data_IF_447346345164
#
_entry.id   IF_447346345164
#
_cell.length_a   1.000
_cell.length_b   1.000
_cell.length_c   1.000
_cell.angle_alpha   90.00
_cell.angle_beta   90.00
_cell.angle_gamma   90.00
#
_symmetry.space_group_name_H-M   'P 1'
#
loop_
_entity.id
_entity.type
_entity.pdbx_description
1 polymer ?
#
# COMPACT_ATOMS: atom_id res chain seq x y z
N UNK A 1 -28.18 -4.40 -10.57
CA UNK A 1 -27.32 -5.45 -11.21
C UNK A 1 -26.01 -4.61 -10.75
N UNK A 2 -25.40 -5.39 -9.69
CA UNK A 2 -24.17 -5.24 -9.44
C UNK A 2 -23.69 -5.41 -10.72
N UNK A 3 -21.99 -4.44 -10.60
CA UNK A 3 -21.13 -4.13 -11.83
C UNK A 3 -20.72 -5.89 -11.66
N UNK A 4 -20.58 -6.70 -12.46
CA UNK A 4 -19.96 -7.93 -12.56
C UNK A 4 -18.45 -7.37 -12.93
N UNK A 5 -17.64 -7.87 -12.32
CA UNK A 5 -16.52 -7.59 -12.28
C UNK A 5 -16.02 -8.33 -13.83
N UNK A 6 -16.36 -8.04 -15.03
CA UNK A 6 -16.06 -8.69 -16.17
C UNK A 6 -14.51 -7.39 -16.22
N UNK A 7 -13.44 -8.80 -15.96
CA UNK A 7 -11.90 -8.42 -15.78
C UNK A 7 -12.00 -8.86 -17.74
N UNK A 8 -12.17 -8.06 -18.33
CA UNK A 8 -11.43 -7.45 -19.75
C UNK A 8 -9.97 -8.14 -19.96
N UNK A 9 -9.73 -8.61 -18.90
CA UNK A 9 -7.86 -8.91 -18.51
C UNK A 9 -7.97 -10.54 -18.51
N UNK A 10 -7.01 -11.12 -19.87
CA UNK A 10 -6.88 -12.63 -19.90
C UNK A 10 -5.92 -12.67 -18.80
N UNK A 11 -4.90 -11.68 -18.47
CA UNK A 11 -4.15 -12.35 -17.78
C UNK A 11 -3.94 -11.33 -16.65
N UNK A 12 -3.36 -12.03 -15.26
CA UNK A 12 -3.25 -10.40 -14.13
C UNK A 12 -2.29 -9.45 -14.65
N UNK A 13 -2.49 -8.35 -13.72
CA UNK A 13 -1.81 -7.67 -13.51
C UNK A 13 -0.73 -7.35 -12.51
N UNK A 14 -0.08 -7.33 -12.38
CA UNK A 14 1.23 -6.87 -11.01
C UNK A 14 0.83 -5.69 -10.75
N UNK A 15 0.32 -5.69 -9.42
CA UNK A 15 0.17 -4.45 -8.29
C UNK A 15 0.79 -4.10 -7.51
N UNK A 16 1.15 -3.14 -6.71
CA UNK A 16 2.21 -2.97 -5.52
C UNK A 16 1.09 -1.71 -4.67
N UNK A 17 0.87 -2.61 -3.60
CA UNK A 17 0.50 -1.80 -2.20
C UNK A 17 0.89 -1.25 -1.57
N UNK A 18 1.41 -0.15 -0.93
CA UNK A 18 2.12 0.54 0.17
C UNK A 18 0.62 0.09 1.39
N UNK A 19 1.01 -0.20 2.83
CA UNK A 19 0.59 -0.70 3.95
C UNK A 19 0.82 0.08 4.66
N UNK A 20 0.68 0.88 5.65
CA UNK A 20 0.46 1.38 7.19
C UNK A 20 -0.56 1.67 7.97
N UNK A 21 -0.19 1.92 9.18
CA UNK A 21 -0.87 2.11 10.58
C UNK A 21 -0.21 2.48 11.77
N UNK A 22 -0.65 3.41 12.44
CA UNK A 22 0.01 3.85 13.63
C UNK A 22 -0.83 3.82 14.57
N UNK A 23 -1.57 3.67 14.75
CA UNK A 23 -2.61 3.54 15.73
C UNK A 23 -3.41 2.12 16.70
N UNK A 24 -3.51 2.02 17.64
CA UNK A 24 -3.93 0.66 18.32
C UNK A 24 -2.21 -0.26 18.20
N UNK A 25 -2.86 -1.59 17.92
CA UNK A 25 -1.91 -2.69 17.08
C UNK A 25 -1.21 -2.55 15.65
N UNK A 26 -0.93 -1.52 15.74
CA UNK A 26 -0.12 -0.99 13.89
C UNK A 26 0.44 -2.65 13.64
N UNK A 27 0.78 -3.16 14.52
CA UNK A 27 1.99 -4.51 13.74
C UNK A 27 0.87 -5.69 13.31
N UNK A 28 -0.33 -5.51 14.02
CA UNK A 28 -1.49 -6.57 13.74
C UNK A 28 -2.14 -6.48 12.69
N UNK A 29 -2.69 -4.61 12.75
CA UNK A 29 -3.13 -4.21 11.87
C UNK A 29 -2.68 -4.47 9.98
N UNK A 30 -1.45 -3.61 9.97
CA UNK A 30 -0.58 -4.49 9.22
C UNK A 30 -0.38 -5.60 8.47
N UNK A 31 -0.30 -6.35 9.50
CA UNK A 31 -0.26 -8.27 9.31
C UNK A 31 -1.55 -9.11 8.99
N UNK A 32 -3.04 -8.19 9.14
CA UNK A 32 -3.93 -8.25 8.61
C UNK A 32 -4.13 -8.30 7.26
N UNK A 33 -3.90 -7.27 7.24
CA UNK A 33 -4.17 -6.21 5.58
C UNK A 33 -4.07 -6.88 4.94
N UNK A 34 -2.34 -7.23 5.03
CA UNK A 34 -1.83 -8.33 3.91
C UNK A 34 -2.12 -9.37 4.03
N UNK A 35 -2.72 -10.61 5.25
CA UNK A 35 -3.35 -11.74 4.48
C UNK A 35 -5.10 -10.91 4.03
N UNK A 36 -5.55 -9.99 3.77
CA UNK A 36 -6.99 -9.64 3.37
C UNK A 36 -6.60 -9.11 2.24
N UNK A 37 -5.24 -9.29 1.77
CA UNK A 37 -4.97 -8.74 0.42
C UNK A 37 -5.43 -10.20 -0.60
N UNK A 38 -5.04 -11.03 -0.16
CA UNK A 38 -5.19 -12.44 -0.47
C UNK A 38 -6.02 -12.97 -0.88
N UNK A 39 -7.82 -12.33 -0.18
CA UNK A 39 -8.50 -12.36 -0.07
C UNK A 39 -9.82 -11.66 -0.90
N UNK A 40 -9.19 -10.80 -1.51
CA UNK A 40 -9.33 -9.34 -2.81
C UNK A 40 -9.83 -10.62 -3.55
N UNK A 41 -11.51 -10.45 -4.20
CA UNK A 41 -12.10 -11.09 -5.33
C UNK A 41 -10.55 -11.12 -6.16
N UNK A 42 -10.38 -11.99 -7.09
CA UNK A 42 -9.71 -11.99 -8.51
C UNK A 42 -8.05 -11.56 -8.72
N UNK A 43 -7.88 -11.79 -7.31
CA UNK A 43 -6.58 -11.23 -6.83
C UNK A 43 -5.84 -12.51 -5.78
N UNK A 44 -4.48 -12.48 -6.49
CA UNK A 44 -3.32 -13.02 -4.99
C UNK A 44 -2.30 -12.44 -4.93
N UNK A 45 -1.74 -12.67 -3.68
CA UNK A 45 -0.62 -12.02 -2.96
C UNK A 45 0.75 -13.28 -3.54
N UNK A 46 1.34 -11.97 -4.00
CA UNK A 46 2.32 -12.86 -4.56
C UNK A 46 3.87 -12.76 -3.57
N UNK A 47 3.72 -11.37 -3.13
CA UNK A 47 4.72 -11.25 -1.80
C UNK A 47 4.69 -10.21 -0.93
N UNK A 48 5.03 -9.87 -0.06
CA UNK A 48 4.96 -9.15 1.19
C UNK A 48 5.87 -8.67 1.81
N UNK A 49 6.97 -7.29 1.64
CA UNK A 49 7.75 -7.25 2.56
C UNK A 49 7.97 -7.33 3.93
N UNK A 50 8.98 -7.40 4.79
CA UNK A 50 9.28 -7.26 5.97
C UNK A 50 8.36 -5.94 6.59
N UNK A 51 7.84 -6.17 7.93
CA UNK A 51 7.87 -4.99 8.62
C UNK A 51 8.68 -3.71 8.62
N UNK A 52 8.58 -2.91 8.74
CA UNK A 52 9.21 -1.61 8.76
C UNK A 52 8.94 -0.34 9.68
N UNK A 53 8.97 0.04 10.66
CA UNK A 53 8.86 1.26 11.36
C UNK A 53 9.28 2.49 11.04
N UNK A 54 8.25 3.42 11.18
CA UNK A 54 9.05 5.09 10.39
C UNK A 54 8.45 5.64 11.11
N UNK A 55 9.11 6.88 11.24
CA UNK A 55 8.64 8.16 12.35
C UNK A 55 7.48 9.10 10.91
N UNK A 56 6.41 9.39 11.79
CA UNK A 56 5.40 10.27 10.50
C UNK A 56 6.27 11.74 9.79
N UNK A 57 6.27 11.98 8.66
CA UNK A 57 7.22 12.46 7.69
C UNK A 57 6.66 14.63 8.38
N UNK A 58 5.07 14.34 8.86
CA UNK A 58 5.08 15.80 8.75
C UNK A 58 4.45 16.53 10.17
N UNK A 59 4.31 15.31 10.89
CA UNK A 59 3.68 15.17 12.40
C UNK A 59 4.81 14.59 13.31
N UNK A 60 3.98 15.09 14.42
CA UNK A 60 4.44 14.39 15.95
C UNK A 60 3.20 13.47 15.81
N UNK A 61 3.50 12.12 16.71
CA UNK A 61 2.64 11.08 16.63
C UNK A 61 3.11 9.98 16.63
N UNK A 62 2.86 8.40 17.01
CA UNK A 62 2.73 7.43 16.75
C UNK A 62 3.99 7.16 15.82
N UNK A 63 5.13 6.36 15.90
CA UNK A 63 5.51 5.83 14.90
C UNK A 63 4.37 5.09 13.88
N UNK A 64 4.84 4.53 12.69
CA UNK A 64 3.88 3.99 11.42
C UNK A 64 4.72 2.85 11.34
N UNK A 65 4.10 1.56 11.33
CA UNK A 65 4.10 0.52 11.01
C UNK A 65 4.10 0.39 9.15
N UNK A 66 5.30 0.13 8.53
CA UNK A 66 4.90 -0.05 7.02
C UNK A 66 5.42 -1.63 6.17
N UNK A 67 4.50 -1.51 5.14
CA UNK A 67 4.72 -2.67 4.64
C UNK A 67 4.79 -2.38 2.96
N UNK A 68 5.57 -3.72 2.09
CA UNK A 68 4.91 -3.05 0.34
C UNK A 68 4.57 -4.83 0.07
N UNK A 69 3.60 -4.84 -0.38
CA UNK A 69 2.77 -5.91 -0.93
C UNK A 69 2.64 -5.62 -2.48
N UNK A 70 2.95 -7.23 -3.46
CA UNK A 70 3.32 -7.66 -4.52
C UNK A 70 2.05 -8.02 -4.70
N UNK A 71 0.68 -7.98 -5.53
CA UNK A 71 -0.14 -9.01 -5.68
C UNK A 71 -0.58 -8.52 -7.50
N UNK A 72 -0.98 -10.02 -7.72
CA UNK A 72 -1.58 -10.27 -9.42
C UNK A 72 -3.05 -9.71 -9.35
N UNK A 73 -3.75 -9.08 -9.93
CA UNK A 73 -4.92 -9.18 -10.35
C UNK A 73 -5.84 -8.74 -11.66
N UNK A 74 -7.26 -9.70 -11.37
CA UNK A 74 -7.78 -9.42 -12.35
C UNK A 74 -8.46 -8.39 -12.58
N UNK A 75 -8.70 -7.65 -11.75
CA UNK A 75 -9.55 -6.18 -11.59
C UNK A 75 -8.92 -5.23 -12.23
N UNK A 76 -9.72 -4.43 -13.02
CA UNK A 76 -8.74 -2.89 -12.97
C UNK A 76 -8.98 -2.09 -12.20
N UNK A 77 -7.86 -1.14 -12.56
CA UNK A 77 -7.41 -0.43 -11.17
C UNK A 77 -8.39 0.42 -10.54
N UNK A 78 -9.19 0.69 -11.30
CA UNK A 78 -10.46 1.60 -9.85
C UNK A 78 -10.99 0.81 -9.37
N UNK A 79 -11.18 -0.72 -10.06
CA UNK A 79 -12.01 -1.85 -9.06
C UNK A 79 -10.86 -2.59 -7.79
N UNK A 80 -10.11 -2.32 -8.33
CA UNK A 80 -8.88 -2.36 -7.01
C UNK A 80 -8.84 -0.86 -5.87
N UNK A 81 -8.75 -0.02 -6.82
CA UNK A 81 -9.18 0.71 -5.66
C UNK A 81 -9.79 0.85 -4.33
N UNK A 82 -11.21 0.57 -5.24
CA UNK A 82 -12.36 0.34 -4.28
C UNK A 82 -12.19 -0.95 -3.39
N UNK A 83 -11.74 -1.80 -3.76
CA UNK A 83 -11.33 -3.24 -2.51
C UNK A 83 -10.29 -2.54 -1.63
N UNK A 84 -9.28 -1.88 -2.02
CA UNK A 84 -8.50 -1.19 -0.78
C UNK A 84 -9.22 -0.67 -0.04
N UNK A 85 -10.12 0.44 -0.47
CA UNK A 85 -10.44 1.38 0.27
C UNK A 85 -11.92 0.63 1.44
N UNK A 86 -12.30 -0.54 0.61
CA UNK A 86 -13.75 -1.43 1.70
C UNK A 86 -12.63 -2.07 2.54
N UNK A 87 -11.23 -2.88 2.41
CA UNK A 87 -10.35 -3.45 3.65
C UNK A 87 -10.02 -2.18 5.20
N UNK A 88 -9.79 -0.90 4.09
CA UNK A 88 -9.64 0.20 4.60
C UNK A 88 -10.76 0.12 6.02
N UNK A 89 -11.74 0.52 5.53
CA UNK A 89 -13.37 0.42 6.19
C UNK A 89 -13.17 -0.77 6.96
N UNK A 90 -13.45 -1.82 6.89
CA UNK A 90 -13.36 -3.43 7.69
C UNK A 90 -12.26 -3.32 8.77
N UNK A 91 -10.92 -2.62 8.22
CA UNK A 91 -10.14 -2.50 9.61
C UNK A 91 -10.65 -1.41 10.71
N UNK A 92 -11.90 -0.90 10.45
CA UNK A 92 -12.36 -0.02 11.77
C UNK A 92 -12.32 1.45 11.63
N UNK A 93 -11.99 1.66 9.68
CA UNK A 93 -11.57 3.19 9.38
C UNK A 93 -13.10 3.91 9.43
N UNK A 94 -14.18 4.12 10.97
CA UNK A 94 -15.04 4.78 11.30
C UNK A 94 -14.30 6.43 11.44
N UNK A 95 -15.24 6.97 10.27
CA UNK A 95 -15.46 8.32 10.64
C UNK A 95 -16.40 9.34 11.18
N UNK A 96 -16.10 9.18 11.90
CA UNK A 96 -17.45 9.70 12.72
C UNK A 96 -16.96 11.69 12.74
N UNK A 97 -15.94 11.98 12.26
CA UNK A 97 -15.36 13.16 12.01
C UNK A 97 -14.85 13.42 11.11
N UNK A 98 -14.32 14.67 10.77
CA UNK A 98 -13.49 14.98 9.92
C UNK A 98 -11.89 14.62 10.30
N UNK A 99 -11.00 14.62 9.74
CA UNK A 99 -9.55 14.23 9.90
C UNK A 99 -9.53 12.87 11.03
N UNK A 100 -10.53 12.45 11.53
CA UNK A 100 -10.88 11.16 12.24
C UNK A 100 -9.41 10.29 11.55
N UNK A 101 -8.97 9.94 13.14
CA UNK A 101 -7.52 8.80 12.95
C UNK A 101 -8.04 8.04 12.05
N UNK A 102 -7.12 7.69 11.65
CA UNK A 102 -6.61 5.99 11.00
C UNK A 102 -6.16 4.66 11.22
N UNK A 103 -6.94 3.92 11.12
CA UNK A 103 -5.97 2.25 11.93
C UNK A 103 -5.25 1.69 10.89
N UNK A 104 -5.80 1.87 9.10
CA UNK A 104 -5.10 1.29 8.16
C UNK A 104 -4.80 2.53 6.95
N UNK A 105 -3.93 2.51 6.16
CA UNK A 105 -3.97 3.37 5.06
C UNK A 105 -4.05 1.62 3.85
N UNK A 106 -4.40 1.93 2.68
CA UNK A 106 -3.54 1.50 1.34
C UNK A 106 -3.54 2.21 0.62
N UNK A 107 -2.12 2.09 -0.05
CA UNK A 107 -2.28 3.18 -1.39
C UNK A 107 -2.06 2.51 -2.41
N UNK A 108 -2.39 2.95 -3.86
CA UNK A 108 -1.65 2.24 -4.68
C UNK A 108 -0.74 2.55 -5.08
N UNK A 109 0.65 1.81 -5.45
CA UNK A 109 1.56 2.51 -6.16
C UNK A 109 1.45 2.01 -7.54
N UNK A 110 1.39 1.19 -7.59
CA UNK A 110 1.71 0.75 -9.42
C UNK A 110 0.38 0.03 -9.75
N UNK A 111 0.27 0.07 -10.84
CA UNK A 111 -0.88 -0.94 -11.61
C UNK A 111 -0.13 -1.43 -13.01
N UNK A 112 0.82 -1.93 -13.00
CA UNK A 112 1.09 -2.78 -13.91
C UNK A 112 2.02 -1.85 -14.62
N UNK A 113 2.31 -0.88 -15.67
CA UNK A 113 2.43 0.28 -15.92
C UNK A 113 2.00 1.50 -16.50
N UNK A 114 0.15 1.12 -15.86
CA UNK A 114 -0.39 2.13 -16.46
C UNK A 114 0.19 3.33 -15.68
N UNK A 115 0.01 4.57 -16.40
CA UNK A 115 0.19 5.68 -16.22
C UNK A 115 -1.51 6.76 -15.84
N UNK A 116 -1.80 6.98 -15.08
CA UNK A 116 -3.22 7.46 -15.06
C UNK A 116 -3.02 9.02 -13.83
N UNK A 117 -3.97 9.72 -13.95
CA UNK A 117 -4.16 11.09 -13.24
C UNK A 117 -5.83 11.78 -13.38
N UNK A 118 -5.98 10.96 -12.21
CA UNK A 118 -7.57 11.81 -12.30
C UNK A 118 -7.49 11.81 -10.57
N UNK A 119 -8.99 12.62 -10.26
CA UNK A 119 -9.07 12.95 -9.12
C UNK A 119 -9.45 11.53 -7.82
N UNK A 120 -9.74 10.35 -8.80
CA UNK A 120 -10.07 9.23 -7.84
C UNK A 120 -8.54 8.72 -7.87
N UNK A 121 -7.41 8.86 -8.70
CA UNK A 121 -6.33 7.66 -8.76
C UNK A 121 -5.14 8.67 -9.50
N UNK A 122 -3.70 8.22 -9.09
CA UNK A 122 -2.76 8.91 -10.21
C UNK A 122 -1.91 7.48 -9.63
N UNK A 123 -1.30 7.46 -10.72
CA UNK A 123 -0.33 5.92 -11.30
C UNK A 123 0.75 6.27 -12.20
N UNK A 124 1.92 6.16 -11.90
CA UNK A 124 2.18 5.60 -10.43
C UNK A 124 1.67 6.30 -9.82
N UNK A 125 1.84 5.94 -7.70
CA UNK A 125 1.47 7.34 -6.64
C UNK A 125 2.81 8.18 -6.85
N UNK A 126 1.99 9.26 -6.80
CA UNK A 126 3.37 10.78 -7.05
C UNK A 126 4.02 11.03 -6.22
N UNK A 127 4.01 10.01 -5.07
CA UNK A 127 4.74 10.09 -3.75
C UNK A 127 5.67 8.76 -3.50
N UNK A 128 5.73 8.38 -4.65
CA UNK A 128 6.32 7.23 -4.10
C UNK A 128 7.97 6.72 -4.21
N UNK A 129 8.45 8.25 -4.56
CA UNK A 129 10.28 8.20 -4.76
C UNK A 129 10.78 9.34 -3.24
N UNK A 130 9.20 9.42 -2.56
CA UNK A 130 10.15 10.84 -2.13
C UNK A 130 9.78 10.10 -0.56
N UNK A 131 9.10 8.53 -0.17
CA UNK A 131 9.07 8.09 1.14
C UNK A 131 10.14 6.66 1.02
N UNK A 132 11.33 7.13 2.19
CA UNK A 132 11.39 5.88 2.29
C UNK A 132 10.58 4.45 3.24
N UNK A 133 9.76 4.73 3.64
CA UNK A 133 8.21 3.88 3.84
C UNK A 133 7.85 3.05 2.63
N UNK A 134 8.43 3.64 1.75
CA UNK A 134 7.49 3.03 0.25
C UNK A 134 9.33 2.19 -0.27
N UNK A 135 10.18 2.60 -0.60
CA UNK A 135 11.25 2.64 -0.68
C UNK A 135 11.92 1.81 -0.59
N UNK A 136 12.43 1.66 1.34
CA UNK A 136 13.00 0.70 1.48
C UNK A 136 11.87 -0.79 1.42
N UNK A 137 10.74 -0.95 1.53
CA UNK A 137 10.28 -2.27 1.28
C UNK A 137 10.41 -2.57 0.07
N UNK A 138 10.07 -1.75 -0.94
CA UNK A 138 9.96 -2.07 -2.42
C UNK A 138 11.11 -2.40 -2.87
N UNK A 139 12.55 -1.81 -2.64
CA UNK A 139 13.84 -2.32 -2.84
C UNK A 139 14.23 -3.56 -2.18
N UNK A 140 13.64 -4.05 -1.18
CA UNK A 140 13.72 -5.85 -0.17
C UNK A 140 12.71 -6.76 -1.33
N UNK A 141 11.88 -5.89 -1.92
CA UNK A 141 11.24 -7.17 -2.62
C UNK A 141 11.99 -7.49 -4.19
N UNK A 142 11.96 -5.98 -4.51
CA UNK A 142 12.41 -6.07 -5.98
C UNK A 142 13.47 -4.79 -6.52
N UNK A 143 15.01 -5.32 -5.92
CA UNK A 143 15.71 -4.07 -5.76
C UNK A 143 16.29 -3.68 -6.91
N UNK A 144 15.90 -4.01 -7.98
CA UNK A 144 15.58 -3.57 -9.67
C UNK A 144 15.03 -2.37 -10.14
N UNK A 145 13.79 -2.37 -8.51
CA UNK A 145 12.66 -0.98 -9.03
C UNK A 145 13.24 0.35 -8.01
N UNK A 146 14.06 0.04 -7.46
CA UNK A 146 14.75 1.32 -6.27
C UNK A 146 16.36 1.63 -6.87
N UNK A 147 16.63 2.80 -7.24
CA UNK A 147 17.79 2.84 -7.65
C UNK A 147 18.98 3.64 -6.36
N UNK A 148 19.66 3.29 -6.50
CA UNK A 148 21.22 3.69 -5.27
C UNK A 148 20.77 5.59 -4.57
N UNK A 149 20.40 5.82 -5.89
CA UNK A 149 20.11 7.44 -6.20
C UNK A 149 18.71 8.00 -5.44
N UNK A 150 17.86 7.00 -5.60
CA UNK A 150 16.31 7.18 -4.92
C UNK A 150 16.58 6.82 -3.40
N UNK A 151 17.61 5.81 -2.94
CA UNK A 151 17.30 5.32 -1.57
C UNK A 151 18.28 6.35 -0.80
N UNK A 152 19.47 7.34 -1.33
CA UNK A 152 19.59 8.24 -0.78
C UNK A 152 19.44 9.92 -0.85
N UNK A 153 18.51 9.79 -1.43
CA UNK A 153 17.16 11.05 -1.26
C UNK A 153 16.09 10.87 -0.16
N UNK A 154 15.87 9.74 0.65
CA UNK A 154 15.62 9.28 0.99
C UNK A 154 16.12 8.74 2.69
N UNK A 155 17.37 9.11 2.59
CA UNK A 155 18.38 8.60 3.62
C UNK A 155 18.17 9.53 5.20
N UNK A 156 18.07 10.57 5.00
CA UNK A 156 17.60 11.35 6.37
C UNK A 156 16.16 10.86 6.78
N UNK A 157 14.89 10.31 6.40
CA UNK A 157 14.34 9.36 7.14
C UNK A 157 14.18 8.85 8.15
N UNK A 158 14.24 8.57 8.94
CA UNK A 158 14.20 7.62 10.12
C UNK A 158 13.13 6.10 9.79
N UNK A 159 13.79 5.57 10.08
CA UNK A 159 12.99 4.09 9.78
C UNK A 159 13.80 2.65 9.99
N UNK A 160 12.98 1.86 10.65
CA UNK A 160 13.88 0.35 10.75
C UNK A 160 13.39 -0.56 10.67
N UNK A 161 13.47 -1.46 10.18
CA UNK A 161 13.21 -2.97 10.48
C UNK A 161 12.61 -3.80 11.61
N UNK A 162 11.49 -4.02 11.58
CA UNK A 162 11.00 -4.57 12.95
C UNK A 162 10.98 -5.95 12.87
N UNK A 163 11.41 -6.82 14.14
CA UNK A 163 11.99 -8.27 14.35
C UNK A 163 10.63 -8.91 13.76
N UNK A 164 10.82 -10.06 12.66
CA UNK A 164 10.27 -10.78 12.52
C UNK A 164 8.66 -11.78 13.81
#
# INVERSE_FOLDING_TARGET
MPPQVVTEQTEPVSAYVALGANLGDATLAVRQAIAALNQVPHTLLVQASPLLSSAPLDADGPTYVNAVAHIQTYLNAVQLLEALQDLERAAGRTRDYHHAPRTLDLDLLFYGEAQMQSEYLSLPHPRWQQRAFVLLPLHKLYPDKVSPQMLQAVADQAAAWLPD
#
